data_IF_864815373913
#
_entry.id   IF_864815373913
#
_cell.length_a   1.000
_cell.length_b   1.000
_cell.length_c   1.000
_cell.angle_alpha   90.00
_cell.angle_beta   90.00
_cell.angle_gamma   90.00
#
_symmetry.space_group_name_H-M   'P 1'
#
loop_
_entity.id
_entity.type
_entity.pdbx_description
1 polymer ?
#
# COMPACT_ATOMS: atom_id res chain seq x y z
N UNK A 1 -7.27 -15.85 -19.74
CA UNK A 1 -6.85 -14.87 -18.52
C UNK A 1 -5.81 -13.72 -18.78
N UNK A 2 -6.86 -12.42 -18.56
CA UNK A 2 -6.73 -10.92 -18.25
C UNK A 2 -5.56 -11.12 -17.49
N UNK A 3 -3.97 -10.95 -17.95
CA UNK A 3 -3.31 -10.58 -16.86
C UNK A 3 -3.29 -9.42 -15.86
N UNK A 4 -2.95 -9.31 -14.74
CA UNK A 4 -2.75 -8.13 -13.58
C UNK A 4 -2.31 -7.35 -14.13
N UNK A 5 -2.50 -6.36 -15.19
CA UNK A 5 -1.59 -5.26 -15.27
C UNK A 5 -1.66 -4.28 -14.13
N UNK A 6 -0.32 -4.23 -13.66
CA UNK A 6 0.39 -3.74 -11.82
C UNK A 6 0.78 -2.45 -12.77
N UNK A 7 0.30 -1.22 -13.32
CA UNK A 7 0.83 -0.11 -13.52
C UNK A 7 1.66 0.84 -12.27
N UNK A 8 3.05 0.55 -12.29
CA UNK A 8 3.66 1.43 -11.67
C UNK A 8 4.02 2.74 -12.67
N UNK A 9 3.12 3.77 -12.33
CA UNK A 9 3.69 4.63 -12.67
C UNK A 9 4.87 5.49 -11.81
N UNK A 10 6.11 5.52 -12.44
CA UNK A 10 7.47 6.17 -11.83
C UNK A 10 7.10 7.69 -12.00
N UNK A 11 7.00 8.18 -11.13
CA UNK A 11 7.68 9.31 -10.55
C UNK A 11 9.28 9.84 -10.98
N UNK A 12 9.52 9.97 -11.84
CA UNK A 12 10.87 10.42 -12.40
C UNK A 12 10.92 11.68 -11.58
N UNK A 13 11.68 11.91 -10.26
CA UNK A 13 11.99 12.73 -9.80
C UNK A 13 13.36 12.20 -9.23
N UNK A 14 14.49 11.95 -10.15
CA UNK A 14 15.60 12.21 -9.83
C UNK A 14 16.56 13.23 -9.57
N UNK A 15 16.95 13.77 -8.55
CA UNK A 15 17.91 14.60 -8.46
C UNK A 15 19.10 13.66 -8.61
N UNK A 16 20.13 13.70 -9.61
CA UNK A 16 21.43 12.88 -9.16
C UNK A 16 22.21 13.19 -8.02
N UNK A 17 22.30 11.98 -7.14
CA UNK A 17 22.93 11.77 -6.16
C UNK A 17 24.49 10.95 -6.69
N UNK A 18 25.55 11.98 -6.83
CA UNK A 18 26.94 11.68 -7.22
C UNK A 18 27.26 10.47 -6.73
N UNK A 19 27.93 9.52 -7.80
CA UNK A 19 28.39 8.68 -8.01
C UNK A 19 29.78 8.46 -6.09
N UNK A 20 29.43 6.95 -5.25
CA UNK A 20 31.08 6.76 -4.90
C UNK A 20 30.70 5.32 -4.76
N UNK A 21 31.79 4.85 -5.54
CA UNK A 21 32.31 2.94 -5.86
C UNK A 21 31.91 2.94 -4.38
N UNK A 22 31.84 1.35 -4.11
CA UNK A 22 31.97 1.00 -3.14
C UNK A 22 31.88 -0.30 -3.10
N UNK A 23 32.00 -1.61 -3.83
CA UNK A 23 31.79 -2.79 -3.75
C UNK A 23 32.22 -3.23 -2.58
N UNK A 24 31.31 -4.78 -1.69
CA UNK A 24 31.79 -5.41 -0.94
C UNK A 24 30.43 -5.92 -0.39
N UNK A 25 31.00 -7.91 -1.07
CA UNK A 25 30.19 -8.49 -0.21
C UNK A 25 28.53 -9.33 -0.61
N UNK A 26 28.10 -10.01 -0.76
CA UNK A 26 26.79 -10.70 -1.15
C UNK A 26 26.34 -10.88 1.05
N UNK A 27 26.26 -9.90 1.36
CA UNK A 27 25.43 -10.15 2.99
C UNK A 27 23.80 -11.08 2.63
N UNK A 28 23.90 -12.10 2.96
CA UNK A 28 22.78 -13.15 3.22
C UNK A 28 21.55 -12.65 4.25
N UNK A 29 20.97 -10.98 3.74
CA UNK A 29 19.80 -10.69 4.54
C UNK A 29 19.14 -12.06 4.69
N UNK A 30 18.78 -12.20 5.90
CA UNK A 30 17.37 -13.51 6.33
C UNK A 30 16.13 -12.64 5.94
N UNK A 31 15.85 -12.97 4.96
CA UNK A 31 14.49 -12.60 4.67
C UNK A 31 13.20 -12.98 4.98
N UNK A 32 12.28 -12.42 6.19
CA UNK A 32 11.72 -13.09 6.86
C UNK A 32 10.82 -13.79 5.90
N UNK A 33 9.84 -14.73 6.65
CA UNK A 33 8.52 -15.38 5.80
C UNK A 33 7.57 -14.72 5.10
N UNK A 34 8.15 -12.96 5.35
CA UNK A 34 7.22 -11.82 4.89
C UNK A 34 6.97 -11.26 3.43
N UNK A 35 8.36 -11.27 3.12
CA UNK A 35 8.56 -10.48 1.68
C UNK A 35 9.24 -9.27 1.70
N UNK A 36 8.82 -8.65 3.17
CA UNK A 36 9.48 -7.30 2.98
C UNK A 36 10.31 -7.31 4.20
N UNK A 37 11.66 -6.74 3.56
CA UNK A 37 13.00 -6.62 4.61
C UNK A 37 13.00 -5.87 6.05
N UNK A 38 13.59 -6.04 6.71
CA UNK A 38 13.67 -5.65 8.13
C UNK A 38 13.67 -4.24 8.19
N UNK A 39 14.62 -3.46 7.66
CA UNK A 39 14.82 -2.60 7.76
C UNK A 39 13.88 -1.04 7.02
N UNK A 40 13.37 -1.62 6.52
CA UNK A 40 11.77 -0.96 5.92
C UNK A 40 11.06 -0.13 7.11
N UNK A 41 10.95 0.70 6.96
CA UNK A 41 10.42 1.94 8.42
C UNK A 41 8.58 1.57 8.00
N UNK A 42 7.81 1.10 9.16
CA UNK A 42 6.58 1.02 8.90
C UNK A 42 6.35 2.22 10.12
N UNK A 43 5.34 3.37 8.95
CA UNK A 43 4.85 4.06 9.20
C UNK A 43 4.13 4.60 10.76
N UNK A 44 4.49 5.69 11.40
CA UNK A 44 3.13 5.45 12.90
C UNK A 44 1.86 4.87 12.49
N UNK A 45 1.42 4.35 13.53
CA UNK A 45 -0.07 3.64 13.24
C UNK A 45 -0.68 4.95 13.74
N UNK A 46 -2.07 6.04 12.96
CA UNK A 46 -2.80 6.59 14.03
C UNK A 46 -4.33 6.22 13.60
N UNK A 47 -4.80 6.81 14.71
CA UNK A 47 -6.85 6.69 14.79
C UNK A 47 -7.13 6.43 13.27
N UNK A 48 -6.77 7.20 12.48
CA UNK A 48 -6.83 6.86 10.71
C UNK A 48 -6.01 5.91 10.27
N UNK A 49 -5.11 5.57 10.47
CA UNK A 49 -4.52 4.50 9.52
C UNK A 49 -5.01 3.40 9.15
N UNK A 50 -5.13 2.53 7.36
CA UNK A 50 -5.87 1.80 6.61
C UNK A 50 -5.23 0.56 6.68
N UNK A 51 -3.94 1.30 6.07
CA UNK A 51 -3.04 0.23 5.58
C UNK A 51 -1.65 1.38 4.97
N UNK A 52 -0.67 1.07 4.16
CA UNK A 52 0.58 1.31 3.19
C UNK A 52 0.76 0.26 2.81
N UNK A 53 1.47 0.99 1.52
CA UNK A 53 2.10 0.35 0.28
C UNK A 53 3.86 0.68 0.72
N UNK A 54 4.78 -0.77 0.42
CA UNK A 54 6.44 -0.30 0.49
C UNK A 54 6.36 -1.14 -1.13
N UNK A 55 7.99 -0.69 -1.44
CA UNK A 55 8.19 -1.59 -2.75
C UNK A 55 9.58 -1.76 -2.57
N UNK A 56 10.64 -2.89 -3.23
CA UNK A 56 11.55 -3.19 -2.98
C UNK A 56 12.82 -2.20 -3.68
N UNK A 57 11.85 -1.04 -4.52
CA UNK A 57 12.37 -0.24 -5.56
C UNK A 57 13.14 1.08 -4.71
N UNK A 58 12.27 1.34 -3.90
CA UNK A 58 13.03 2.51 -3.08
C UNK A 58 12.09 2.27 -1.48
N UNK A 59 13.04 2.54 -0.49
CA UNK A 59 12.54 3.17 1.47
C UNK A 59 10.92 3.94 1.13
N UNK A 60 10.70 5.01 0.12
CA UNK A 60 9.46 5.34 0.47
C UNK A 60 7.93 4.68 1.21
N UNK A 61 7.28 5.31 1.27
CA UNK A 61 6.09 4.59 1.61
C UNK A 61 4.82 5.04 1.54
N UNK A 62 3.82 4.44 0.86
CA UNK A 62 2.44 5.15 0.29
C UNK A 62 2.17 4.87 1.63
N UNK A 63 1.22 5.85 2.44
CA UNK A 63 0.05 5.40 3.52
C UNK A 63 -0.97 5.92 3.06
N UNK A 64 -1.93 5.12 3.60
CA UNK A 64 -3.60 5.22 3.32
C UNK A 64 -4.34 5.30 4.49
N UNK A 65 -4.93 6.50 4.84
CA UNK A 65 -5.44 7.30 6.01
C UNK A 65 -6.84 7.28 5.88
N UNK A 66 -7.66 7.00 6.54
CA UNK A 66 -9.44 7.06 6.41
C UNK A 66 -9.34 8.91 6.66
N UNK A 67 -10.24 9.50 6.00
CA UNK A 67 -11.00 11.08 5.96
C UNK A 67 -11.82 10.93 6.47
N UNK A 68 -12.45 11.39 7.87
CA UNK A 68 -13.47 11.59 9.07
C UNK A 68 -13.94 12.95 8.93
N UNK A 69 -15.41 12.78 8.46
CA UNK A 69 -15.80 14.38 9.51
C UNK A 69 -16.01 14.51 10.66
N UNK A 70 -16.17 16.01 11.06
CA UNK A 70 -16.45 16.21 12.73
C UNK A 70 -17.22 14.97 13.17
N UNK A 71 -18.14 14.78 12.64
CA UNK A 71 -19.44 13.89 13.02
C UNK A 71 -18.45 12.07 13.38
N UNK A 72 -17.21 12.02 12.62
CA UNK A 72 -17.10 11.05 12.26
C UNK A 72 -17.17 10.25 11.05
N UNK A 73 -18.06 10.07 10.50
CA UNK A 73 -18.27 9.59 9.24
C UNK A 73 -17.80 10.13 8.41
N UNK A 74 -17.12 9.18 7.28
CA UNK A 74 -16.24 8.96 6.21
C UNK A 74 -17.03 10.16 5.09
N UNK A 75 -15.25 11.28 4.98
CA UNK A 75 -15.76 12.04 3.79
C UNK A 75 -16.53 11.62 2.25
N UNK A 76 -17.01 12.17 1.73
CA UNK A 76 -17.11 12.35 0.35
C UNK A 76 -16.13 11.53 -0.91
N UNK A 77 -14.67 11.99 -0.44
CA UNK A 77 -13.40 11.22 -0.93
C UNK A 77 -12.64 10.24 0.72
N UNK A 78 -12.89 9.42 0.93
CA UNK A 78 -12.90 8.78 2.37
C UNK A 78 -11.76 8.26 2.52
N UNK A 79 -10.45 8.65 1.81
CA UNK A 79 -9.06 8.50 2.17
C UNK A 79 -7.83 9.01 1.61
N UNK A 80 -7.33 9.62 2.36
CA UNK A 80 -6.35 10.57 2.01
C UNK A 80 -4.91 9.50 1.91
N UNK A 81 -4.63 10.03 0.59
CA UNK A 81 -3.62 9.16 0.00
C UNK A 81 -1.94 9.92 -0.08
N UNK A 82 -1.33 9.84 0.39
CA UNK A 82 0.63 10.38 0.67
C UNK A 82 1.44 9.76 0.83
N UNK A 83 2.74 10.20 0.44
CA UNK A 83 4.18 9.71 0.35
C UNK A 83 4.58 9.65 1.80
N UNK A 84 5.44 9.08 2.75
CA UNK A 84 6.55 8.96 3.40
C UNK A 84 7.92 8.68 2.88
N UNK A 85 8.83 9.96 3.09
CA UNK A 85 9.77 9.89 2.16
C UNK A 85 10.89 9.05 2.91
N UNK A 86 10.63 7.85 3.75
CA UNK A 86 12.22 7.44 4.30
C UNK A 86 13.20 7.08 3.55
N UNK A 87 13.05 7.12 2.23
CA UNK A 87 14.38 7.08 1.60
C UNK A 87 15.56 8.19 1.75
N UNK A 88 14.70 9.40 2.31
CA UNK A 88 15.63 10.53 2.56
C UNK A 88 15.12 11.55 3.55
N UNK A 89 14.23 12.27 3.97
CA UNK A 89 13.90 12.99 5.10
C UNK A 89 12.90 12.59 5.85
N UNK A 90 12.08 11.45 5.33
CA UNK A 90 11.36 11.04 5.90
C UNK A 90 9.90 11.76 6.09
N UNK A 91 9.67 12.64 5.34
CA UNK A 91 8.45 13.96 4.85
C UNK A 91 7.56 13.25 4.44
N UNK A 92 6.19 14.21 4.62
CA UNK A 92 5.07 13.81 4.47
C UNK A 92 5.14 14.90 3.40
N UNK A 93 4.87 13.71 1.88
CA UNK A 93 4.33 14.64 0.85
C UNK A 93 3.01 14.54 -0.06
N UNK A 94 2.44 15.06 -0.59
CA UNK A 94 1.00 14.84 -1.19
C UNK A 94 1.55 14.28 -2.49
N UNK A 95 0.59 13.37 -2.96
CA UNK A 95 0.80 12.43 -4.63
C UNK A 95 -0.03 13.58 -5.69
N UNK A 96 1.11 13.99 -6.24
CA UNK A 96 0.70 14.29 -7.61
C UNK A 96 -0.47 14.19 -8.72
N UNK A 97 -1.85 14.91 -9.21
CA UNK A 97 -2.21 14.87 -10.05
C UNK A 97 -2.25 13.12 -10.65
N UNK A 98 -0.71 12.92 -11.49
CA UNK A 98 -0.58 11.82 -12.33
C UNK A 98 -0.14 10.45 -11.43
N UNK A 99 0.43 10.53 -10.14
CA UNK A 99 0.40 9.55 -9.52
C UNK A 99 -0.61 8.94 -8.80
N UNK A 100 -1.78 10.29 -9.08
CA UNK A 100 -3.41 9.72 -8.21
C UNK A 100 -3.77 9.06 -9.78
N UNK A 101 -3.66 9.65 -10.51
CA UNK A 101 -4.40 9.16 -11.70
C UNK A 101 -3.90 7.67 -12.35
N UNK A 102 -2.53 7.65 -12.42
CA UNK A 102 -2.12 6.16 -12.83
C UNK A 102 -1.46 5.50 -11.79
N UNK A 103 -1.50 5.45 -10.78
CA UNK A 103 -0.78 4.60 -9.69
C UNK A 103 -1.53 4.20 -8.91
N UNK A 104 -0.87 5.50 -7.29
CA UNK A 104 -1.12 5.24 -6.15
C UNK A 104 -2.90 5.64 -5.53
N UNK A 105 -3.41 6.21 -6.47
CA UNK A 105 -4.63 6.28 -6.15
C UNK A 105 -5.58 5.11 -6.33
N UNK A 106 -7.12 5.85 -5.83
CA UNK A 106 -7.82 5.00 -5.58
C UNK A 106 -9.15 5.52 -6.00
N UNK A 107 -10.40 4.52 -7.00
CA UNK A 107 -11.49 4.66 -7.08
C UNK A 107 -12.74 4.10 -5.54
N UNK A 108 -13.50 5.41 -4.98
CA UNK A 108 -14.41 5.00 -3.93
C UNK A 108 -15.57 4.70 -4.53
N UNK A 109 -16.35 3.99 -3.84
CA UNK A 109 -17.67 3.42 -4.48
C UNK A 109 -18.75 3.26 -3.30
N UNK A 110 -19.60 4.56 -2.79
CA UNK A 110 -20.13 4.71 -1.46
C UNK A 110 -21.26 3.60 -1.73
N UNK A 111 -21.66 2.86 -0.24
CA UNK A 111 -22.63 2.08 -0.11
C UNK A 111 -23.75 2.67 0.36
N UNK A 112 -24.99 2.30 -0.10
CA UNK A 112 -25.98 2.81 0.45
C UNK A 112 -26.32 3.10 1.39
N UNK A 113 -26.12 2.03 2.67
CA UNK A 113 -26.58 2.15 3.86
C UNK A 113 -26.42 2.12 4.80
N UNK A 114 -24.19 1.96 4.66
CA UNK A 114 -23.47 1.54 6.23
C UNK A 114 -22.55 2.54 6.01
N UNK A 115 -22.57 3.63 5.26
CA UNK A 115 -21.56 4.47 5.69
C UNK A 115 -20.18 4.17 5.77
N UNK A 116 -19.71 3.54 4.66
CA UNK A 116 -18.58 2.15 4.17
C UNK A 116 -19.02 2.67 2.33
N UNK A 117 -17.41 2.48 2.02
CA UNK A 117 -17.02 2.14 0.69
C UNK A 117 -16.50 0.99 0.23
N UNK A 118 -16.61 0.57 -1.03
CA UNK A 118 -16.10 0.17 -2.06
C UNK A 118 -14.33 0.82 -2.47
N UNK A 119 -13.56 0.05 -2.11
CA UNK A 119 -12.14 0.72 -2.68
C UNK A 119 -11.74 0.14 -3.55
N UNK A 120 -11.26 0.78 -4.88
CA UNK A 120 -10.46 0.18 -5.80
C UNK A 120 -9.07 1.22 -6.28
N UNK A 121 -8.09 0.03 -6.15
CA UNK A 121 -6.89 1.17 -6.59
C UNK A 121 -6.33 0.87 -7.68
N UNK A 122 -5.94 2.10 -7.78
CA UNK A 122 -6.04 1.98 -9.29
C UNK A 122 -5.09 1.43 -10.16
N UNK A 123 -3.70 1.55 -9.79
CA UNK A 123 -3.20 0.24 -10.04
C UNK A 123 -3.35 -1.35 -10.07
N UNK A 124 -4.96 -1.29 -9.34
CA UNK A 124 -5.22 -3.30 -9.22
C UNK A 124 -6.43 -3.24 -9.17
N UNK A 125 -7.52 -3.21 -9.90
CA UNK A 125 -9.01 -2.86 -9.97
C UNK A 125 -9.48 -4.64 -9.21
N UNK A 126 -9.08 -5.73 -9.40
CA UNK A 126 -9.46 -6.93 -9.69
C UNK A 126 -9.99 -7.26 -7.69
N UNK A 127 -9.02 -6.67 -6.76
CA UNK A 127 -9.36 -6.71 -5.75
C UNK A 127 -10.11 -5.73 -5.10
N UNK A 128 -11.42 -5.97 -4.26
CA UNK A 128 -11.62 -4.29 -3.78
C UNK A 128 -11.57 -4.61 -2.33
N UNK A 129 -11.19 -3.56 -1.81
CA UNK A 129 -11.09 -3.06 -0.24
C UNK A 129 -12.09 -2.73 0.06
N UNK A 130 -12.97 -3.00 0.92
CA UNK A 130 -13.70 -2.56 1.89
C UNK A 130 -13.29 -2.18 3.34
N UNK A 131 -13.90 -0.60 2.79
CA UNK A 131 -13.67 0.89 4.04
C UNK A 131 -14.97 0.82 4.85
N UNK A 132 -14.32 0.50 5.97
CA UNK A 132 -15.75 0.46 6.89
C UNK A 132 -15.06 1.22 8.33
N UNK A 133 -16.48 0.86 9.19
CA UNK A 133 -15.68 1.14 10.31
C UNK A 133 -16.09 -0.23 11.57
N UNK A 134 -15.31 -0.33 12.89
CA UNK A 134 -15.29 -1.43 13.68
C UNK A 134 -16.47 -0.85 14.42
N UNK A 135 -17.04 -1.84 15.30
CA UNK A 135 -18.38 -1.44 16.11
C UNK A 135 -17.75 -0.56 17.23
N UNK A 136 -16.22 -0.26 17.79
CA UNK A 136 -15.93 0.92 18.41
C UNK A 136 -15.63 1.93 17.61
N UNK A 137 -16.37 2.20 16.26
CA UNK A 137 -16.00 3.21 15.42
C UNK A 137 -14.65 3.40 14.52
N UNK A 138 -13.76 2.65 14.72
CA UNK A 138 -11.87 3.21 14.00
C UNK A 138 -12.47 2.54 12.87
N UNK A 139 -11.80 3.45 12.00
CA UNK A 139 -11.78 3.04 10.22
C UNK A 139 -11.11 1.93 10.32
N UNK A 140 -11.43 0.95 8.85
CA UNK A 140 -10.08 -0.35 8.83
C UNK A 140 -10.62 -0.25 7.55
N UNK A 141 -9.70 -1.18 6.55
CA UNK A 141 -9.57 -1.44 5.28
C UNK A 141 -9.58 -2.89 5.96
N UNK A 142 -10.63 -3.60 4.97
CA UNK A 142 -11.20 -5.22 5.21
C UNK A 142 -10.97 -5.92 3.58
N UNK A 143 -10.35 -6.51 3.78
CA UNK A 143 -10.20 -7.88 2.11
C UNK A 143 -10.00 -9.14 2.78
N UNK A 144 -10.57 -10.16 1.87
CA UNK A 144 -10.02 -11.20 1.35
C UNK A 144 -8.41 -11.29 1.41
N UNK A 145 -7.67 -11.77 2.22
CA UNK A 145 -6.38 -12.58 2.09
C UNK A 145 -6.46 -14.08 2.12
N UNK A 146 -5.91 -15.00 1.36
CA UNK A 146 -5.31 -16.43 1.56
C UNK A 146 -7.25 -16.67 1.74
N UNK A 147 -7.82 -16.53 1.38
CA UNK A 147 -9.03 -16.91 1.80
C UNK A 147 -9.96 -16.53 2.82
N UNK A 148 -9.53 -15.90 3.69
CA UNK A 148 -9.72 -15.00 5.04
C UNK A 148 -10.39 -13.77 4.73
N UNK A 149 -11.35 -13.87 5.76
CA UNK A 149 -11.69 -11.88 5.77
C UNK A 149 -10.49 -11.43 6.96
N UNK A 150 -9.94 -10.63 6.33
CA UNK A 150 -9.38 -10.06 7.04
C UNK A 150 -9.30 -8.32 7.00
N UNK A 151 -8.35 -8.03 8.10
CA UNK A 151 -8.04 -6.38 7.98
C UNK A 151 -6.58 -5.91 7.49
N UNK A 152 -6.38 -5.69 6.22
CA UNK A 152 -5.56 -5.18 5.42
C UNK A 152 -4.73 -3.98 6.05
N UNK A 153 -3.46 -4.76 6.09
CA UNK A 153 -1.78 -3.73 7.26
C UNK A 153 -1.03 -3.37 6.11
N UNK A 154 -0.73 -4.36 5.43
CA UNK A 154 0.16 -3.18 4.51
C UNK A 154 0.33 -4.25 3.28
N UNK A 155 0.69 -3.72 1.88
CA UNK A 155 0.97 -4.48 0.46
C UNK A 155 2.38 -3.78 0.56
N UNK A 156 3.30 -5.43 0.05
CA UNK A 156 4.29 -5.17 -0.42
C UNK A 156 4.58 -5.73 -1.92
N UNK A 157 5.23 -4.85 -2.74
CA UNK A 157 5.23 -4.73 -3.88
C UNK A 157 6.85 -5.18 -4.30
N UNK A 158 7.27 -6.52 -5.12
CA UNK A 158 8.36 -6.68 -5.79
C UNK A 158 8.62 -6.44 -7.45
N UNK A 159 9.21 -5.43 -7.80
CA UNK A 159 9.65 -5.22 -8.86
C UNK A 159 10.65 -5.20 -9.70
N UNK A 160 10.85 -5.73 -10.98
CA UNK A 160 12.21 -5.69 -11.84
C UNK A 160 12.09 -4.87 -12.61
N UNK A 161 13.34 -4.02 -12.19
CA UNK A 161 14.14 -2.75 -13.36
C UNK A 161 15.02 -3.07 -14.31
N UNK A 162 15.76 -4.38 -14.45
CA UNK A 162 16.72 -4.74 -15.26
C UNK A 162 16.85 -4.56 -16.32
N UNK A 163 15.18 -4.85 -16.60
CA UNK A 163 14.73 -4.45 -18.50
C UNK A 163 14.76 -2.89 -18.49
N UNK A 164 14.09 -2.32 -20.10
CA UNK A 164 13.22 -1.20 -20.58
C UNK A 164 12.45 -0.62 -19.64
N UNK A 165 11.81 -1.59 -18.99
CA UNK A 165 10.30 -1.22 -18.30
C UNK A 165 10.42 -1.78 -17.01
N UNK A 166 9.89 -1.23 -16.15
CA UNK A 166 9.71 -1.97 -14.66
C UNK A 166 8.44 -2.78 -14.71
N UNK A 167 8.54 -3.83 -14.32
CA UNK A 167 7.82 -5.14 -14.50
C UNK A 167 7.36 -5.87 -12.60
N UNK A 168 5.92 -5.21 -12.13
CA UNK A 168 6.04 -6.29 -11.22
C UNK A 168 6.14 -8.05 -11.09
N UNK A 169 6.93 -7.92 -10.15
CA UNK A 169 6.99 -9.56 -10.26
C UNK A 169 5.79 -10.39 -9.21
N UNK A 170 5.57 -9.63 -8.09
CA UNK A 170 4.70 -10.37 -7.24
C UNK A 170 4.11 -8.90 -6.28
N UNK A 171 2.83 -9.26 -5.86
CA UNK A 171 2.54 -8.51 -4.75
C UNK A 171 2.14 -9.34 -3.40
N UNK A 172 2.53 -8.93 -2.13
CA UNK A 172 2.33 -9.17 -1.17
C UNK A 172 1.28 -8.84 -0.28
N UNK A 173 0.27 -9.63 0.16
CA UNK A 173 -0.86 -8.38 1.13
C UNK A 173 -0.65 -9.43 2.49
N UNK A 174 -0.46 -8.59 3.39
CA UNK A 174 -0.61 -8.59 4.72
C UNK A 174 -1.89 -8.02 5.59
N UNK A 175 -2.13 -9.01 6.52
CA UNK A 175 -3.34 -8.55 7.38
C UNK A 175 -3.41 -9.31 8.26
N UNK A 176 -4.29 -9.07 9.32
CA UNK A 176 -4.92 -9.82 10.14
C UNK A 176 -6.48 -10.70 10.13
N UNK A 177 -6.47 -11.72 10.52
CA UNK A 177 -8.23 -12.47 10.35
C UNK A 177 -9.05 -11.23 11.08
N UNK A 178 -10.23 -10.84 10.98
CA UNK A 178 -11.13 -10.10 11.51
C UNK A 178 -11.57 -10.79 12.91
N UNK A 179 -11.47 -12.05 12.67
CA UNK A 179 -12.31 -12.87 14.02
C UNK A 179 -10.89 -12.87 15.21
N UNK A 180 -9.80 -13.58 14.78
CA UNK A 180 -9.32 -14.43 15.25
C UNK A 180 -7.73 -13.27 15.63
N UNK A 181 -7.39 -12.62 15.05
CA UNK A 181 -6.15 -11.64 15.08
C UNK A 181 -5.26 -11.82 14.80
N UNK A 182 -5.23 -13.37 14.15
CA UNK A 182 -3.76 -14.13 13.50
C UNK A 182 -3.56 -13.32 12.52
N UNK A 183 -2.20 -13.10 12.43
CA UNK A 183 -1.54 -12.83 10.88
C UNK A 183 -2.17 -13.73 9.44
N UNK A 184 -2.31 -13.05 8.60
CA UNK A 184 -2.89 -13.72 7.29
C UNK A 184 -1.98 -12.75 6.52
N UNK A 185 -1.47 -14.04 5.12
CA UNK A 185 -0.50 -13.76 4.57
C UNK A 185 -1.17 -14.15 2.64
N UNK A 186 -0.90 -13.54 1.51
CA UNK A 186 -1.07 -13.84 0.48
C UNK A 186 -0.19 -13.32 -0.32
N UNK A 187 0.86 -14.28 -1.39
CA UNK A 187 1.32 -13.49 -2.43
C UNK A 187 0.39 -13.55 -3.82
N UNK A 188 0.74 -13.13 -4.75
CA UNK A 188 -0.07 -12.71 -6.11
C UNK A 188 0.59 -12.06 -7.01
N UNK A 189 1.01 -13.68 -7.78
CA UNK A 189 2.28 -13.30 -8.82
C UNK A 189 1.32 -12.69 -10.26
N UNK A 190 2.07 -12.40 -11.01
CA UNK A 190 1.73 -11.19 -11.91
C UNK A 190 2.59 -12.46 -13.40
#
# INVERSE_FOLDING_TARGET
>A
MKTAIFIILFAYLFSPVASGQGSTSAEKESTPPNGRPADYITPPKTERSLFFIQRNLNKNTIVYDARLKSDGSFEGKPIDVYWRRYATTGERRDLKWLERSFAYGYNAKKEKNDNSYWIELTAYDKRKIHLQKTPDGKPVATMTIGGKYCQLEYIWVFADNSGSWPKVKHVDLHGKNMITGEPVFERILN
#
